data_IF_281651484592
#
_entry.id   IF_281651484592
#
_cell.length_a   1.000
_cell.length_b   1.000
_cell.length_c   1.000
_cell.angle_alpha   90.00
_cell.angle_beta   90.00
_cell.angle_gamma   90.00
#
_symmetry.space_group_name_H-M   'P 1'
#
loop_
_entity.id
_entity.type
_entity.pdbx_description
1 polymer ?
#
# COMPACT_ATOMS: atom_id res chain seq x y z
N UNK A 1 -2.95 -1.00 -20.45
CA UNK A 1 -3.43 -0.27 -19.24
C UNK A 1 -3.54 1.17 -19.71
N UNK A 2 -5.08 1.43 -19.62
CA UNK A 2 -5.49 2.78 -19.89
C UNK A 2 -4.73 3.55 -18.83
N UNK A 3 -3.87 4.84 -18.82
CA UNK A 3 -3.89 5.89 -18.20
C UNK A 3 -4.73 6.33 -17.30
N UNK A 4 -5.87 6.32 -17.75
CA UNK A 4 -6.90 6.88 -17.11
C UNK A 4 -7.68 6.13 -15.69
N UNK A 5 -6.82 5.17 -15.29
CA UNK A 5 -7.46 4.45 -13.71
C UNK A 5 -7.65 5.33 -12.75
N UNK A 6 -8.95 5.25 -11.85
CA UNK A 6 -8.49 6.03 -10.56
C UNK A 6 -7.22 5.59 -9.90
N UNK A 7 -6.50 6.88 -9.92
CA UNK A 7 -5.31 6.85 -8.63
C UNK A 7 -5.61 7.24 -7.64
N UNK A 8 -6.58 6.61 -7.00
CA UNK A 8 -7.18 7.16 -5.61
C UNK A 8 -7.44 5.59 -4.92
N UNK A 9 -7.59 5.72 -3.87
CA UNK A 9 -7.53 4.85 -2.82
C UNK A 9 -9.16 4.70 -1.95
N UNK A 10 -10.04 4.27 -1.81
CA UNK A 10 -11.33 4.53 -1.39
C UNK A 10 -11.60 3.73 0.23
N UNK A 11 -11.59 4.44 0.89
CA UNK A 11 -12.40 3.93 2.30
C UNK A 11 -13.64 4.04 2.01
N UNK A 12 -14.63 3.05 3.32
CA UNK A 12 -15.68 2.51 3.43
C UNK A 12 -16.16 2.63 5.11
N UNK A 13 -17.32 2.64 5.21
CA UNK A 13 -17.40 2.07 6.73
C UNK A 13 -18.32 0.70 6.33
N UNK A 14 -17.82 0.07 7.16
CA UNK A 14 -18.32 -1.03 7.45
C UNK A 14 -19.37 -1.76 8.34
N UNK A 15 -20.75 -1.59 7.91
CA UNK A 15 -21.72 -1.68 9.17
C UNK A 15 -22.26 -3.19 8.91
N UNK A 16 -22.55 -3.01 9.97
CA UNK A 16 -23.22 -4.34 10.47
C UNK A 16 -22.38 -5.80 9.99
N UNK A 17 -20.92 -5.56 9.51
CA UNK A 17 -19.75 -6.48 9.00
C UNK A 17 -20.23 -6.70 7.69
N UNK A 18 -20.91 -6.84 7.18
CA UNK A 18 -21.55 -6.65 5.54
C UNK A 18 -21.57 -5.51 4.48
N UNK A 19 -22.06 -4.65 4.98
CA UNK A 19 -22.53 -3.24 4.38
C UNK A 19 -21.01 -2.37 4.16
N UNK A 20 -21.67 -1.79 2.65
CA UNK A 20 -19.85 -0.61 2.43
C UNK A 20 -20.56 0.74 2.59
N UNK A 21 -20.88 1.53 3.50
CA UNK A 21 -21.22 2.69 3.28
C UNK A 21 -20.23 3.98 3.28
N UNK A 22 -20.86 5.36 2.75
CA UNK A 22 -19.76 6.62 3.28
C UNK A 22 -18.53 6.42 2.24
N UNK A 23 -18.39 6.06 0.99
CA UNK A 23 -17.20 5.96 0.17
C UNK A 23 -16.29 7.41 -0.13
N UNK A 24 -15.21 7.69 0.68
CA UNK A 24 -14.42 8.89 0.39
C UNK A 24 -13.33 8.40 0.22
N UNK A 25 -12.68 9.57 -0.66
CA UNK A 25 -11.30 9.25 -1.30
C UNK A 25 -9.96 9.41 0.01
N UNK A 26 -9.41 8.09 0.27
CA UNK A 26 -8.54 7.78 1.09
C UNK A 26 -7.25 8.66 0.76
N UNK A 27 -6.29 8.32 -0.50
CA UNK A 27 -5.38 8.65 -0.59
C UNK A 27 -5.22 8.69 -2.45
N UNK A 28 -5.12 9.75 -2.65
CA UNK A 28 -4.52 9.92 -4.14
C UNK A 28 -2.90 9.82 -4.21
N UNK A 29 -2.66 8.98 -5.58
CA UNK A 29 -1.38 8.03 -6.02
C UNK A 29 -1.22 8.40 -6.77
N UNK A 30 0.34 9.42 -6.86
CA UNK A 30 1.37 9.75 -7.94
C UNK A 30 2.39 9.86 -7.92
N UNK A 31 3.13 9.45 -8.68
CA UNK A 31 3.12 8.54 -10.13
C UNK A 31 2.17 7.06 -10.28
N UNK A 32 1.05 6.78 -11.23
CA UNK A 32 1.15 5.50 -11.35
C UNK A 32 -0.47 5.44 -10.53
N UNK A 33 -0.40 4.19 -10.75
CA UNK A 33 -1.77 3.47 -9.72
C UNK A 33 -1.70 2.65 -8.60
N UNK A 34 -2.41 2.60 -7.48
CA UNK A 34 -2.51 2.07 -6.49
C UNK A 34 -3.24 0.83 -6.70
N UNK A 35 -2.04 -0.54 -6.68
CA UNK A 35 -2.62 -2.02 -7.15
C UNK A 35 -3.18 -2.47 -6.05
N UNK A 36 -1.84 -3.30 -5.57
CA UNK A 36 -1.89 -3.62 -4.53
C UNK A 36 -1.58 -2.68 -2.68
N UNK A 37 -2.41 -3.03 -2.08
CA UNK A 37 -1.98 -2.43 -0.61
C UNK A 37 -1.87 -2.90 0.37
N UNK A 38 -1.49 -3.07 1.52
CA UNK A 38 -1.80 -3.28 2.91
C UNK A 38 -1.39 -2.53 4.16
N UNK A 39 -1.90 -2.40 5.40
CA UNK A 39 -2.47 -1.83 6.68
C UNK A 39 -1.79 -2.50 7.87
N UNK A 40 -0.68 -2.22 8.25
CA UNK A 40 0.04 -2.43 9.53
C UNK A 40 -0.84 -2.51 10.69
N UNK A 41 -0.47 -2.69 12.05
CA UNK A 41 -1.50 -3.08 12.88
C UNK A 41 -1.38 -1.60 13.64
N UNK A 42 -0.63 -0.56 13.48
CA UNK A 42 -0.85 1.08 13.76
C UNK A 42 -1.82 1.45 12.61
N UNK A 43 -2.21 0.83 11.51
CA UNK A 43 -3.66 1.35 10.86
C UNK A 43 -2.70 2.02 9.47
N UNK A 44 -1.17 2.62 9.77
CA UNK A 44 -0.81 2.47 8.08
C UNK A 44 -0.73 2.00 7.36
N UNK A 45 -1.36 2.64 6.12
CA UNK A 45 -1.70 1.99 4.97
C UNK A 45 -0.36 2.02 4.21
N UNK A 46 0.01 0.62 3.31
CA UNK A 46 1.50 0.88 2.09
C UNK A 46 1.24 0.73 1.24
N UNK A 47 0.88 1.29 0.29
CA UNK A 47 0.68 1.08 -1.34
C UNK A 47 1.54 1.11 -2.19
N UNK A 48 1.39 0.26 -3.42
CA UNK A 48 2.16 0.58 -4.64
C UNK A 48 1.84 1.76 -5.61
N UNK A 49 2.88 2.34 -6.16
CA UNK A 49 2.92 2.86 -7.10
C UNK A 49 3.52 2.58 -8.44
N UNK A 50 3.65 3.51 -9.42
CA UNK A 50 4.96 3.52 -10.49
C UNK A 50 5.77 3.80 -9.81
N UNK A 51 6.48 4.42 -9.08
CA UNK A 51 7.34 4.65 -8.48
C UNK A 51 8.16 4.15 -6.91
N UNK A 52 7.20 3.19 -6.72
CA UNK A 52 7.78 2.81 -5.65
C UNK A 52 6.50 2.23 -4.47
N UNK A 53 6.83 2.14 -3.19
CA UNK A 53 5.76 2.31 -2.33
C UNK A 53 5.51 3.57 -1.24
N UNK A 54 4.09 4.33 -1.05
CA UNK A 54 3.86 5.05 -0.51
C UNK A 54 3.43 4.88 0.54
N UNK A 55 3.51 5.59 1.94
CA UNK A 55 2.87 5.11 3.35
C UNK A 55 1.98 6.01 3.64
N UNK A 56 0.86 6.18 4.15
CA UNK A 56 -0.15 7.00 4.77
C UNK A 56 -0.82 6.58 6.42
N UNK A 57 -0.69 7.64 7.06
CA UNK A 57 -1.01 7.68 8.45
C UNK A 57 -2.86 7.30 8.52
N UNK A 58 -3.40 6.70 8.96
CA UNK A 58 -4.56 6.76 9.06
C UNK A 58 -6.04 7.46 8.70
N UNK A 59 -5.37 8.61 9.14
CA UNK A 59 -5.70 10.14 8.02
C UNK A 59 -5.81 10.47 7.03
N UNK A 60 -4.84 9.56 6.19
CA UNK A 60 -4.85 9.50 4.94
C UNK A 60 -3.46 10.89 4.60
N UNK A 61 -2.66 11.30 5.61
CA UNK A 61 -1.20 12.24 6.02
C UNK A 61 -0.73 11.16 4.86
N UNK A 62 0.17 11.77 3.36
CA UNK A 62 1.27 10.85 3.30
C UNK A 62 2.94 11.21 4.01
N UNK A 63 3.04 9.67 4.91
CA UNK A 63 4.15 9.53 5.47
C UNK A 63 5.36 9.11 4.94
N UNK A 64 5.33 8.88 3.83
CA UNK A 64 7.03 8.14 3.05
C UNK A 64 6.32 8.09 1.60
N UNK A 65 7.80 8.15 1.15
CA UNK A 65 7.93 7.47 -0.29
C UNK A 65 9.43 6.50 -0.48
N UNK A 66 8.95 5.16 -0.53
CA UNK A 66 10.41 4.19 -0.56
C UNK A 66 9.79 3.62 -2.06
N UNK A 67 11.49 4.33 -2.66
CA UNK A 67 11.43 3.97 -4.24
C UNK A 67 12.15 2.59 -3.85
N UNK A 68 11.13 2.03 -5.64
CA UNK A 68 11.48 1.15 -5.96
C UNK A 68 11.93 0.90 -7.76
N UNK A 69 13.12 0.35 -8.14
CA UNK A 69 13.25 0.71 -9.22
C UNK A 69 12.68 0.65 -10.63
N UNK A 70 11.19 -0.12 -10.30
CA UNK A 70 10.58 -0.67 -11.32
C UNK A 70 9.27 -0.30 -10.47
N UNK A 71 8.08 -0.53 -11.49
CA UNK A 71 6.32 -0.33 -11.07
C UNK A 71 6.20 -1.37 -9.94
N UNK A 72 5.71 -1.31 -9.10
CA UNK A 72 5.22 -1.99 -7.70
C UNK A 72 3.82 -2.15 -8.38
N UNK A 73 3.38 -3.77 -8.25
CA UNK A 73 2.43 -4.18 -7.81
C UNK A 73 1.65 -4.29 -7.08
N UNK A 74 2.60 -5.22 -6.05
CA UNK A 74 1.87 -5.22 -4.77
C UNK A 74 3.29 -5.91 -3.46
N UNK A 75 3.12 -5.96 -2.53
CA UNK A 75 3.74 -5.81 -1.10
C UNK A 75 2.85 -6.46 -0.09
N UNK A 76 3.83 -7.46 0.95
CA UNK A 76 3.54 -7.94 1.93
C UNK A 76 4.15 -7.69 3.06
N UNK A 77 3.85 -8.08 4.12
CA UNK A 77 4.59 -8.59 5.04
C UNK A 77 4.88 -10.14 5.79
N UNK A 78 6.09 -10.37 6.36
CA UNK A 78 6.27 -11.61 6.33
C UNK A 78 7.46 -11.98 6.59
N UNK A 79 8.34 -13.28 6.63
CA UNK A 79 9.43 -13.81 7.13
C UNK A 79 9.24 -14.63 8.44
N UNK A 80 9.87 -15.51 8.16
CA UNK A 80 10.33 -16.31 9.45
C UNK A 80 9.91 -15.84 10.78
N UNK A 81 10.61 -14.23 10.93
CA UNK A 81 10.62 -13.56 11.88
C UNK A 81 10.03 -12.62 12.36
N UNK A 82 9.02 -12.20 11.00
CA UNK A 82 7.47 -11.45 11.25
C UNK A 82 8.76 -10.08 10.81
N UNK A 83 9.93 -10.17 10.29
CA UNK A 83 10.80 -8.96 10.16
C UNK A 83 11.04 -8.46 8.70
N UNK A 84 10.37 -8.94 7.47
CA UNK A 84 10.25 -8.79 6.08
C UNK A 84 9.39 -8.37 5.54
N UNK A 85 9.58 -7.13 4.34
CA UNK A 85 8.54 -6.68 3.10
C UNK A 85 8.69 -7.86 2.47
N UNK A 86 8.18 -7.74 1.63
CA UNK A 86 7.96 -8.49 -0.02
C UNK A 86 7.05 -7.16 -0.83
N UNK A 87 8.20 -7.07 -1.91
CA UNK A 87 7.73 -6.28 -2.66
C UNK A 87 7.80 -6.65 -4.32
N UNK A 88 6.46 -7.01 -4.76
CA UNK A 88 6.39 -7.74 -6.15
C UNK A 88 6.22 -6.40 -7.04
N UNK A 89 7.63 -5.87 -7.52
CA UNK A 89 7.79 -4.82 -9.06
C UNK A 89 7.93 -5.15 -10.56
N UNK A 90 7.17 -5.26 -11.13
CA UNK A 90 7.63 -5.69 -12.72
C UNK A 90 7.98 -6.82 -13.12
N UNK A 91 9.57 -6.66 -12.97
CA UNK A 91 10.02 -8.22 -12.91
C UNK A 91 10.89 -8.77 -12.50
N UNK A 92 10.46 -8.28 -11.02
CA UNK A 92 11.46 -8.90 -9.62
C UNK A 92 10.64 -9.06 -8.38
N UNK A 93 11.45 -9.58 -7.28
CA UNK A 93 10.67 -9.59 -6.18
C UNK A 93 11.70 -9.09 -5.12
N UNK A 94 11.62 -8.13 -4.76
CA UNK A 94 12.54 -7.66 -3.46
C UNK A 94 12.31 -7.46 -2.48
N UNK A 95 13.05 -8.05 -1.21
CA UNK A 95 12.80 -8.25 0.34
C UNK A 95 13.44 -7.59 0.91
N UNK A 96 12.95 -6.11 1.66
CA UNK A 96 13.65 -5.57 3.04
C UNK A 96 13.28 -6.78 4.23
N UNK A 97 14.77 -6.50 4.93
CA UNK A 97 14.38 -6.77 6.26
C UNK A 97 14.55 -5.75 7.04
N UNK A 98 13.79 -6.20 8.30
CA UNK A 98 13.68 -4.37 9.19
C UNK A 98 14.18 -4.92 10.36
N UNK A 99 14.76 -3.97 11.08
CA UNK A 99 15.63 -4.39 12.45
C UNK A 99 14.38 -4.31 13.44
N UNK A 100 13.11 -4.43 13.27
CA UNK A 100 11.60 -4.69 14.07
C UNK A 100 10.53 -5.28 13.85
N UNK A 101 9.99 -6.00 14.36
CA UNK A 101 8.82 -6.99 14.01
C UNK A 101 7.69 -5.60 13.04
N UNK A 102 6.80 -6.49 12.15
CA UNK A 102 6.03 -5.58 11.85
C UNK A 102 4.58 -6.07 12.14
N UNK A 103 4.61 -7.49 13.00
CA UNK A 103 3.50 -8.15 13.06
C UNK A 103 3.93 -8.84 14.66
#
# INVERSE_FOLDING_TARGET
MRDDGHHHIVAFDVVAGRVLANPRVFAVIEPGLPDGFRVDRRGWLFTSSASGVHVFHPDGARLAHIPVPEKVGNLDFGGAEGNAWFIAASTSLYRLRLGQRLT
#
